data_IF_729896208442
#
_entry.id   IF_729896208442
#
_cell.length_a   1.000
_cell.length_b   1.000
_cell.length_c   1.000
_cell.angle_alpha   90.00
_cell.angle_beta   90.00
_cell.angle_gamma   90.00
#
_symmetry.space_group_name_H-M   'P 1'
#
loop_
_entity.id
_entity.type
_entity.pdbx_description
1 polymer ?
#
# COMPACT_ATOMS: atom_id res chain seq x y z
N UNK A 1 16.69 18.49 -20.14
CA UNK A 1 15.46 18.43 -18.50
C UNK A 1 16.22 18.51 -17.32
N UNK A 2 16.75 19.39 -16.19
CA UNK A 2 17.36 19.14 -14.62
C UNK A 2 17.07 18.86 -14.42
N UNK A 3 18.25 18.11 -13.54
CA UNK A 3 18.02 16.90 -12.36
C UNK A 3 16.79 17.28 -11.46
N UNK A 4 17.20 18.87 -11.17
CA UNK A 4 16.29 19.19 -10.33
C UNK A 4 14.59 19.35 -10.52
N UNK A 5 14.23 19.07 -11.63
CA UNK A 5 12.87 19.23 -12.11
C UNK A 5 12.58 18.32 -12.18
N UNK A 6 13.04 17.10 -12.87
CA UNK A 6 12.67 15.36 -12.42
C UNK A 6 12.52 15.05 -10.84
N UNK A 7 13.21 15.23 -10.22
CA UNK A 7 13.53 15.10 -8.57
C UNK A 7 12.39 15.76 -7.95
N UNK A 8 11.65 17.08 -8.79
CA UNK A 8 10.21 17.43 -7.98
C UNK A 8 8.95 16.92 -8.53
N UNK A 9 9.59 16.87 -9.70
CA UNK A 9 8.19 15.91 -10.17
C UNK A 9 7.81 14.46 -9.44
N UNK A 10 8.97 13.93 -9.17
CA UNK A 10 9.26 12.39 -8.77
C UNK A 10 8.48 12.41 -7.17
N UNK A 11 8.88 13.51 -6.17
CA UNK A 11 8.58 13.99 -5.04
C UNK A 11 6.39 14.40 -5.09
N UNK A 12 6.52 14.95 -6.32
CA UNK A 12 5.11 15.32 -6.53
C UNK A 12 4.12 14.10 -7.05
N UNK A 13 4.63 13.30 -7.58
CA UNK A 13 4.11 11.81 -7.99
C UNK A 13 3.66 10.97 -6.88
N UNK A 14 5.18 10.59 -5.71
CA UNK A 14 5.38 10.07 -4.97
C UNK A 14 4.04 10.63 -3.79
N UNK A 15 4.25 11.41 -3.48
CA UNK A 15 3.16 12.49 -2.36
C UNK A 15 1.07 12.39 -2.65
N UNK A 16 1.52 12.25 -4.23
CA UNK A 16 0.21 11.75 -4.72
C UNK A 16 -0.43 10.55 -4.77
N UNK A 17 0.65 9.48 -4.97
CA UNK A 17 0.41 7.90 -4.39
C UNK A 17 0.01 7.80 -3.40
N UNK A 18 0.72 8.53 -2.46
CA UNK A 18 0.44 8.55 -1.18
C UNK A 18 -1.16 8.58 -0.51
N UNK A 19 -1.43 9.68 -1.40
CA UNK A 19 -2.74 10.34 -0.48
C UNK A 19 -3.50 9.23 -1.04
N UNK A 20 -3.27 9.10 -2.64
CA UNK A 20 -4.58 7.82 -3.26
C UNK A 20 -4.56 6.77 -2.16
N UNK A 21 -3.49 6.22 -1.75
CA UNK A 21 -3.33 4.87 -1.48
C UNK A 21 -3.53 4.91 0.01
N UNK A 22 -3.71 6.11 0.64
CA UNK A 22 -4.44 6.05 2.02
C UNK A 22 -5.86 6.11 2.39
N UNK A 23 -6.49 6.65 1.40
CA UNK A 23 -7.88 6.86 1.29
C UNK A 23 -8.06 5.42 0.83
N UNK A 24 -7.84 5.15 0.03
CA UNK A 24 -7.97 4.17 -0.82
C UNK A 24 -8.64 2.50 0.55
N UNK A 25 -7.44 2.30 1.23
CA UNK A 25 -7.89 1.63 2.13
C UNK A 25 -8.63 1.35 3.56
N UNK A 26 -8.92 3.14 3.86
CA UNK A 26 -9.98 3.34 4.81
C UNK A 26 -11.26 3.05 4.16
N UNK A 27 -11.65 3.30 2.40
CA UNK A 27 -12.50 2.98 1.38
C UNK A 27 -12.77 1.39 1.73
N UNK A 28 -11.89 0.45 1.40
CA UNK A 28 -11.87 -0.75 1.56
C UNK A 28 -12.40 -1.37 2.63
N UNK A 29 -12.07 -0.90 3.52
CA UNK A 29 -12.18 -1.36 5.11
C UNK A 29 -13.65 -1.21 5.33
N UNK A 30 -14.48 0.10 4.66
CA UNK A 30 -15.72 -0.34 4.80
C UNK A 30 -16.52 -0.94 4.10
N UNK A 31 -15.92 -1.42 2.89
CA UNK A 31 -16.52 -2.54 1.73
C UNK A 31 -16.23 -3.89 2.19
N UNK A 32 -15.50 -4.22 3.01
CA UNK A 32 -15.00 -5.29 3.05
C UNK A 32 -16.04 -6.42 3.85
N UNK A 33 -17.13 -5.67 4.67
CA UNK A 33 -18.19 -5.90 5.50
C UNK A 33 -19.37 -6.33 4.92
N UNK A 34 -19.48 -6.23 3.23
CA UNK A 34 -20.42 -6.51 2.51
C UNK A 34 -20.24 -7.04 0.93
N UNK A 35 -18.62 -7.07 0.89
CA UNK A 35 -18.19 -7.41 -0.64
C UNK A 35 -17.03 -8.46 -0.13
N UNK A 36 -16.99 -9.57 -0.86
CA UNK A 36 -16.06 -10.34 -0.48
C UNK A 36 -14.13 -9.71 -0.90
N UNK A 37 -13.33 -9.99 -0.52
CA UNK A 37 -11.85 -9.28 -0.76
C UNK A 37 -11.58 -9.75 -1.93
N UNK A 38 -11.99 -10.59 -2.58
CA UNK A 38 -11.35 -10.99 -4.00
C UNK A 38 -12.45 -10.48 -5.05
N UNK A 39 -13.66 -10.60 -4.79
CA UNK A 39 -14.04 -9.65 -5.82
C UNK A 39 -14.22 -7.81 -5.60
N UNK A 40 -13.33 -7.12 -4.71
CA UNK A 40 -13.04 -5.65 -4.60
C UNK A 40 -11.59 -6.09 -5.20
N UNK A 41 -10.93 -7.60 -5.26
CA UNK A 41 -9.58 -7.06 -6.59
C UNK A 41 -9.64 -7.36 -7.19
N UNK A 42 -11.11 -8.24 -7.71
CA UNK A 42 -10.80 -8.06 -9.08
C UNK A 42 -11.98 -7.18 -10.17
N UNK A 43 -12.75 -6.29 -9.12
CA UNK A 43 -13.36 -5.18 -10.01
C UNK A 43 -11.92 -3.92 -10.17
N UNK A 44 -11.14 -3.85 -9.38
CA UNK A 44 -10.02 -3.15 -9.32
C UNK A 44 -9.03 -3.43 -10.59
N UNK A 45 -9.18 -4.25 -10.85
CA UNK A 45 -8.12 -5.18 -12.09
C UNK A 45 -8.52 -5.05 -12.93
N UNK A 46 -10.13 -4.83 -13.42
CA UNK A 46 -10.86 -4.74 -14.55
C UNK A 46 -11.32 -2.77 -14.91
N UNK A 47 -11.10 -2.27 -13.56
CA UNK A 47 -11.37 -1.30 -14.39
C UNK A 47 -10.00 -0.15 -14.68
N UNK A 48 -8.64 -0.89 -13.86
CA UNK A 48 -7.47 -0.57 -13.87
C UNK A 48 -7.16 -0.95 -15.93
N UNK A 49 -7.67 -2.30 -16.61
CA UNK A 49 -7.74 -2.84 -17.80
C UNK A 49 -8.29 -1.95 -18.32
N UNK A 50 -9.90 -1.13 -17.78
CA UNK A 50 -10.25 -0.70 -19.16
C UNK A 50 -9.64 1.04 -19.23
N UNK A 51 -8.92 1.34 -18.13
CA UNK A 51 -8.44 2.60 -17.95
C UNK A 51 -6.96 2.83 -18.82
N UNK A 52 -6.18 1.60 -18.31
CA UNK A 52 -4.74 1.38 -19.30
C UNK A 52 -4.82 1.47 -20.39
N UNK A 53 -6.03 0.17 -20.81
CA UNK A 53 -5.82 -0.08 -21.66
C UNK A 53 -5.54 0.24 -23.17
N UNK A 54 -6.53 1.76 -23.47
CA UNK A 54 -7.00 2.45 -24.48
C UNK A 54 -5.43 2.76 -24.81
N UNK A 55 -4.74 3.51 -23.50
CA UNK A 55 -3.29 3.92 -23.72
C UNK A 55 -1.83 3.16 -24.38
N UNK A 56 -1.89 1.57 -24.26
CA UNK A 56 -0.91 0.94 -24.72
C UNK A 56 -1.16 0.71 -26.42
N UNK A 57 -2.43 0.99 -26.89
CA UNK A 57 -3.18 0.21 -28.19
C UNK A 57 -1.85 1.06 -29.10
N UNK A 58 -1.27 1.94 -28.96
CA UNK A 58 -0.34 2.53 -29.98
C UNK A 58 1.33 1.95 -29.95
N UNK A 59 1.39 0.90 -28.66
CA UNK A 59 2.82 -0.16 -28.09
C UNK A 59 2.71 -1.26 -28.79
N UNK A 60 1.51 -2.05 -29.46
CA UNK A 60 1.26 -3.22 -30.00
C UNK A 60 2.19 -4.51 -30.37
N UNK A 61 3.67 -3.59 -30.79
CA UNK A 61 4.09 -4.45 -31.65
C UNK A 61 5.36 -5.51 -30.95
N UNK A 62 5.55 -5.46 -29.42
CA UNK A 62 6.19 -6.17 -28.50
C UNK A 62 5.36 -6.79 -27.33
N UNK A 63 3.88 -6.65 -27.29
CA UNK A 63 2.97 -6.92 -26.35
C UNK A 63 2.77 -8.50 -26.61
N UNK A 64 3.13 -8.72 -27.67
CA UNK A 64 2.44 -10.60 -27.89
C UNK A 64 3.58 -11.54 -27.75
N UNK A 65 5.22 -11.00 -27.61
CA UNK A 65 6.56 -11.75 -27.21
C UNK A 65 6.32 -11.90 -25.63
N UNK A 66 6.19 -11.23 -24.68
CA UNK A 66 6.06 -11.57 -23.60
C UNK A 66 4.68 -11.36 -22.48
N UNK A 67 3.66 -12.01 -22.84
CA UNK A 67 2.77 -11.68 -23.01
C UNK A 67 2.34 -12.72 -21.06
N UNK A 68 3.22 -13.99 -21.24
CA UNK A 68 3.11 -14.72 -19.96
C UNK A 68 4.04 -14.44 -19.34
N UNK A 69 5.08 -13.26 -19.30
CA UNK A 69 5.97 -12.69 -18.29
C UNK A 69 4.59 -11.73 -17.18
N UNK A 70 3.96 -10.90 -18.37
CA UNK A 70 3.11 -9.89 -17.99
C UNK A 70 1.75 -10.82 -16.95
N UNK A 71 0.86 -12.44 -17.48
CA UNK A 71 -0.05 -12.45 -16.91
C UNK A 71 0.66 -13.59 -15.69
N UNK A 72 1.88 -13.77 -14.90
CA UNK A 72 2.61 -14.42 -14.22
C UNK A 72 2.76 -12.83 -13.47
N UNK A 73 3.40 -11.87 -13.35
CA UNK A 73 3.19 -10.81 -13.09
C UNK A 73 2.10 -10.18 -12.46
N UNK A 74 0.97 -10.02 -13.68
CA UNK A 74 -0.42 -9.83 -13.07
C UNK A 74 -1.08 -10.43 -11.66
N UNK A 75 -1.00 -11.65 -11.89
CA UNK A 75 -1.41 -12.81 -11.31
C UNK A 75 -0.56 -12.89 -9.83
N UNK A 76 0.48 -12.48 -9.92
CA UNK A 76 1.16 -12.05 -8.58
C UNK A 76 1.12 -11.07 -7.55
N UNK A 77 0.81 -10.15 -8.34
CA UNK A 77 0.30 -8.45 -7.93
C UNK A 77 -1.34 -8.57 -7.22
N UNK A 78 -2.46 -9.39 -8.42
CA UNK A 78 -3.95 -9.46 -7.94
C UNK A 78 -3.64 -10.35 -6.51
N UNK A 79 -2.44 -11.92 -6.77
CA UNK A 79 -2.48 -12.66 -4.82
C UNK A 79 -2.48 -11.43 -4.07
N UNK A 80 -1.04 -10.72 -4.38
CA UNK A 80 -0.70 -9.65 -3.29
C UNK A 80 -1.75 -9.10 -2.63
N UNK A 81 -2.95 -8.56 -3.52
CA UNK A 81 -3.77 -7.29 -3.43
C UNK A 81 -4.86 -8.24 -2.97
N UNK A 82 -5.06 -9.64 -2.69
CA UNK A 82 -5.74 -10.22 -1.78
C UNK A 82 -5.74 -10.56 -0.99
N UNK A 83 -4.32 -10.69 -0.78
CA UNK A 83 -3.62 -11.52 0.99
C UNK A 83 -3.87 -9.77 1.62
N UNK A 84 -3.94 -8.57 0.85
CA UNK A 84 -3.89 -7.03 1.53
C UNK A 84 -4.89 -7.08 1.91
N UNK A 85 -6.02 -7.12 1.36
CA UNK A 85 -7.37 -7.25 1.61
C UNK A 85 -8.13 -7.78 2.41
N UNK A 86 -7.45 -9.38 2.43
CA UNK A 86 -8.03 -10.00 3.62
C UNK A 86 -7.34 -9.53 5.10
N UNK A 87 -5.54 -9.47 4.94
CA UNK A 87 -5.32 -8.62 6.01
C UNK A 87 -5.86 -7.41 6.91
N UNK A 88 -6.57 -6.62 5.89
CA UNK A 88 -7.71 -5.56 6.14
C UNK A 88 -8.76 -5.97 6.73
N UNK A 89 -9.38 -6.97 6.74
CA UNK A 89 -10.53 -7.74 7.17
C UNK A 89 -10.06 -8.39 8.63
N UNK A 90 -8.82 -8.73 8.97
CA UNK A 90 -8.32 -8.88 10.70
C UNK A 90 -7.68 -7.43 11.00
N UNK A 91 -7.33 -6.16 10.54
CA UNK A 91 -6.74 -5.42 11.10
C UNK A 91 -7.15 -4.27 10.52
N UNK A 92 -6.85 -3.18 11.13
CA UNK A 92 -7.28 -1.45 10.99
C UNK A 92 -6.79 -1.15 9.27
N UNK A 93 -7.48 -0.23 8.85
CA UNK A 93 -6.53 0.62 7.74
C UNK A 93 -4.95 1.19 7.97
N UNK A 94 -5.02 1.50 9.20
CA UNK A 94 -3.78 2.27 9.93
C UNK A 94 -3.00 0.97 10.06
N UNK A 95 -3.21 -0.16 10.27
CA UNK A 95 -2.24 -1.32 11.24
C UNK A 95 -1.56 -1.68 9.48
N UNK A 96 -2.73 -2.43 8.30
CA UNK A 96 -2.21 -2.95 7.00
C UNK A 96 -1.34 -1.54 6.43
N UNK A 97 -1.76 -0.68 6.14
CA UNK A 97 -1.03 0.69 5.41
C UNK A 97 0.36 0.70 6.42
N UNK A 98 0.65 0.16 7.83
CA UNK A 98 1.80 0.62 8.69
C UNK A 98 2.76 -1.27 8.13
N UNK A 99 2.05 -1.95 7.95
CA UNK A 99 2.59 -3.10 7.40
C UNK A 99 2.95 -3.21 6.09
N UNK A 100 2.59 -2.13 5.34
CA UNK A 100 3.05 -2.03 3.90
C UNK A 100 4.27 -1.12 3.73
N UNK A 101 4.01 -0.07 4.91
CA UNK A 101 5.32 0.93 5.34
C UNK A 101 6.43 0.12 5.88
N UNK A 102 6.36 -0.99 6.74
CA UNK A 102 7.59 -1.91 6.94
C UNK A 102 8.19 -2.53 5.87
N UNK A 103 7.72 -2.54 5.06
CA UNK A 103 8.19 -3.54 3.38
C UNK A 103 9.03 -2.36 2.92
N UNK A 104 9.57 -1.21 3.30
CA UNK A 104 10.47 0.00 2.97
C UNK A 104 12.11 -0.95 4.00
N UNK A 105 11.72 -1.89 4.79
CA UNK A 105 13.06 -2.70 5.31
C UNK A 105 13.17 -3.97 4.20
N UNK A 106 12.49 -4.70 4.02
CA UNK A 106 12.55 -6.09 3.43
C UNK A 106 12.63 -5.26 2.04
N UNK A 107 12.06 -4.64 1.48
CA UNK A 107 12.63 -4.58 0.08
C UNK A 107 14.18 -4.36 -0.12
N UNK A 108 14.84 -3.41 0.52
CA UNK A 108 16.61 -3.06 0.68
C UNK A 108 17.44 -4.62 0.86
N UNK A 109 16.49 -5.40 1.72
CA UNK A 109 17.33 -6.43 2.25
C UNK A 109 17.41 -7.72 1.23
N UNK A 110 15.96 -7.66 0.49
CA UNK A 110 15.88 -8.96 -0.54
C UNK A 110 16.70 -8.12 -1.87
N UNK A 111 16.35 -6.93 -1.89
CA UNK A 111 17.61 -6.14 -3.28
C UNK A 111 18.70 -6.45 -2.74
N UNK A 112 19.56 -6.17 -1.37
CA UNK A 112 20.47 -6.88 -1.46
C UNK A 112 21.00 -8.42 -1.66
N UNK A 113 20.37 -9.39 -1.29
CA UNK A 113 20.39 -10.46 -1.03
C UNK A 113 20.61 -11.13 -2.70
N UNK A 114 19.41 -10.58 -3.55
CA UNK A 114 19.61 -10.87 -5.32
C UNK A 114 20.56 -10.52 -6.01
N UNK A 115 21.37 -8.73 -5.53
CA UNK A 115 21.93 -8.26 -6.03
C UNK A 115 23.74 -8.83 -5.87
N UNK A 116 23.54 -9.08 -4.41
CA UNK A 116 24.41 -9.45 -3.71
C UNK A 116 25.54 -8.20 -3.56
N UNK A 117 24.80 -6.94 -3.48
CA UNK A 117 25.57 -5.85 -2.77
C UNK A 117 25.71 -5.41 -1.41
N UNK A 118 27.00 -5.00 -1.17
CA UNK A 118 27.12 -4.80 0.53
C UNK A 118 26.42 -3.58 0.89
N UNK A 119 25.34 -4.05 1.94
CA UNK A 119 24.92 -3.15 2.29
C UNK A 119 26.03 -1.86 3.45
N UNK A 120 26.15 -1.04 2.70
CA UNK A 120 26.90 0.15 3.35
C UNK A 120 26.28 0.86 4.64
N UNK A 121 26.85 1.08 5.82
CA UNK A 121 26.61 1.17 7.23
C UNK A 121 25.99 2.52 7.27
N UNK A 122 25.53 3.22 6.32
CA UNK A 122 25.10 4.65 5.90
C UNK A 122 23.47 3.93 5.82
N UNK A 123 23.70 3.13 4.95
CA UNK A 123 21.96 2.57 4.29
C UNK A 123 21.30 1.62 5.76
N UNK A 124 22.19 1.04 6.36
CA UNK A 124 22.21 0.47 7.66
C UNK A 124 20.89 2.15 8.84
N UNK A 125 22.13 3.02 8.81
CA UNK A 125 21.41 3.97 9.71
C UNK A 125 20.29 4.65 9.07
N UNK A 126 20.28 4.67 7.74
CA UNK A 126 18.94 5.42 7.08
C UNK A 126 18.17 4.37 7.16
N UNK A 127 17.65 3.07 7.14
CA UNK A 127 17.19 2.10 7.41
C UNK A 127 16.67 1.85 8.85
N UNK A 128 17.29 2.36 9.78
CA UNK A 128 16.82 2.47 11.08
C UNK A 128 16.33 3.86 11.82
N UNK A 129 16.52 4.75 11.21
CA UNK A 129 15.86 5.86 11.05
C UNK A 129 14.24 5.77 10.67
N UNK A 130 14.11 5.20 9.44
CA UNK A 130 12.99 4.97 8.34
C UNK A 130 12.03 3.94 9.85
N UNK A 131 12.62 3.23 10.63
CA UNK A 131 12.03 2.36 11.42
C UNK A 131 11.63 3.09 12.42
N UNK A 132 12.66 3.93 13.11
CA UNK A 132 11.81 4.60 13.98
C UNK A 132 10.71 6.02 13.72
N UNK A 133 10.93 6.58 12.27
CA UNK A 133 10.07 7.24 12.18
C UNK A 133 8.57 6.69 11.85
N UNK A 134 8.27 5.23 10.85
CA UNK A 134 7.05 4.46 11.07
C UNK A 134 6.85 4.35 12.20
N UNK A 135 7.87 3.48 13.19
CA UNK A 135 6.64 3.28 14.52
C UNK A 135 6.45 4.56 15.04
N UNK A 136 6.85 5.35 15.38
CA UNK A 136 6.56 6.97 15.78
C UNK A 136 5.09 7.30 15.07
N UNK A 137 4.62 7.32 13.77
CA UNK A 137 4.15 7.70 12.65
C UNK A 137 2.57 6.84 13.14
N UNK A 138 3.02 5.23 13.16
CA UNK A 138 1.97 4.27 13.46
C UNK A 138 1.53 4.15 15.38
N UNK A 139 1.88 5.03 16.16
CA UNK A 139 1.72 5.31 17.35
C UNK A 139 2.34 4.32 18.59
N UNK A 140 2.97 3.58 18.40
CA UNK A 140 4.13 2.76 18.93
C UNK A 140 4.60 3.45 20.09
N UNK A 141 4.27 4.52 20.33
CA UNK A 141 4.47 5.53 21.80
C UNK A 141 2.98 5.04 22.44
N UNK A 142 2.09 5.14 21.83
CA UNK A 142 0.86 5.89 22.44
C UNK A 142 0.28 4.04 23.62
N UNK A 143 0.52 3.88 24.34
CA UNK A 143 -0.06 3.21 25.05
C UNK A 143 -1.70 3.22 25.67
N UNK A 144 -1.94 3.88 24.41
CA UNK A 144 -3.62 4.36 24.57
C UNK A 144 -4.58 4.13 23.12
N UNK A 145 -4.05 3.34 22.38
CA UNK A 145 -5.00 2.48 21.40
C UNK A 145 -6.67 2.01 21.61
N UNK A 146 -7.17 2.28 23.14
CA UNK A 146 -8.31 1.69 23.67
C UNK A 146 -9.06 2.24 24.77
N UNK A 147 -9.47 3.80 24.30
CA UNK A 147 -9.92 4.53 25.40
C UNK A 147 -10.79 5.66 24.66
N UNK A 148 -11.89 4.70 23.70
CA UNK A 148 -13.14 5.56 23.80
C UNK A 148 -13.31 7.11 22.54
N UNK A 149 -13.92 6.87 21.79
CA UNK A 149 -14.95 7.94 21.42
C UNK A 149 -16.11 6.99 21.17
N UNK A 150 -16.91 5.81 22.29
CA UNK A 150 -18.35 5.22 21.30
C UNK A 150 -19.23 5.41 22.15
N UNK A 151 -18.79 5.77 23.72
CA UNK A 151 -20.17 6.13 24.54
C UNK A 151 -20.31 7.42 24.74
N UNK A 152 -21.07 7.99 24.55
CA UNK A 152 -21.91 9.11 24.03
C UNK A 152 -23.15 8.56 24.26
N UNK A 153 -23.65 7.22 23.39
CA UNK A 153 -25.27 7.02 23.61
C UNK A 153 -25.57 6.25 24.77
N UNK A 154 -24.62 6.17 25.98
CA UNK A 154 -24.89 5.27 27.06
C UNK A 154 -25.29 6.15 28.03
N UNK A 155 -25.31 7.40 27.72
CA UNK A 155 -25.62 8.31 29.10
C UNK A 155 -26.85 8.79 28.51
N UNK A 156 -27.35 8.66 27.49
CA UNK A 156 -29.04 9.30 27.17
C UNK A 156 -29.85 8.31 27.87
N UNK A 157 -29.76 7.06 27.90
CA UNK A 157 -30.90 6.09 28.05
C UNK A 157 -30.54 5.66 29.93
N UNK A 158 -30.23 6.80 30.44
CA UNK A 158 -29.98 6.63 31.94
C UNK A 158 -31.18 8.23 32.67
N UNK A 159 -31.42 8.73 31.59
CA UNK A 159 -32.00 10.01 32.32
C UNK A 159 -33.63 10.11 31.73
N UNK A 160 -33.73 9.30 30.56
CA UNK A 160 -35.53 8.60 30.58
C UNK A 160 -35.41 7.58 31.06
#
# INVERSE_FOLDING_TARGET
>A
MTQTQKQNISVALLTFSMVFSGTTYFVIRDLISSVDPVAIALYRFFLGLGFFGPIFDNQKNNLFDNWLDGMISGLFLWLFMVLQNIGLEFTTASNSSFLTGLFIIFVPIISAFLQSEKLSRLKILELFLSILGLWVITGGLQNKFWRYPFTLSSLSLCIL
#
